data_IF_937072483078
#
_entry.id   IF_937072483078
#
_cell.length_a   1.000
_cell.length_b   1.000
_cell.length_c   1.000
_cell.angle_alpha   90.00
_cell.angle_beta   90.00
_cell.angle_gamma   90.00
#
_symmetry.space_group_name_H-M   'P 1'
#
loop_
_entity.id
_entity.type
_entity.pdbx_description
1 polymer ?
#
# COMPACT_ATOMS: atom_id res chain seq x y z
N UNK A 1 13.99 0.45 18.33
CA UNK A 1 13.58 -0.10 17.51
C UNK A 1 13.08 -0.78 17.82
N UNK A 2 11.71 -1.50 17.13
CA UNK A 2 10.91 -2.50 17.32
C UNK A 2 11.95 -3.68 17.10
N UNK A 3 12.38 -4.04 16.09
CA UNK A 3 13.22 -4.90 15.23
C UNK A 3 14.52 -5.47 16.71
N UNK A 4 15.01 -4.66 17.52
CA UNK A 4 16.06 -4.62 18.79
C UNK A 4 15.11 -5.52 19.32
N UNK A 5 13.82 -5.86 19.41
CA UNK A 5 12.08 -7.07 20.43
C UNK A 5 11.94 -8.19 19.39
N UNK A 6 12.97 -8.34 18.21
CA UNK A 6 13.00 -9.54 17.15
C UNK A 6 11.51 -9.38 17.06
N UNK A 7 10.63 -8.13 16.76
CA UNK A 7 9.76 -8.48 16.09
C UNK A 7 9.71 -7.91 14.21
N UNK A 8 9.41 -8.43 13.69
CA UNK A 8 9.17 -8.15 12.23
C UNK A 8 8.40 -7.14 11.86
N UNK A 9 9.88 -6.19 11.09
CA UNK A 9 8.63 -4.72 11.04
C UNK A 9 8.79 -4.53 9.27
N UNK A 10 7.86 -4.16 8.67
CA UNK A 10 7.61 -3.62 7.42
C UNK A 10 6.74 -2.56 7.14
N UNK A 11 7.36 -1.03 7.11
CA UNK A 11 6.43 0.04 7.42
C UNK A 11 5.80 0.49 5.47
N UNK A 12 4.69 1.08 5.81
CA UNK A 12 4.21 1.24 4.38
C UNK A 12 3.97 2.93 5.10
N UNK A 13 3.85 3.64 4.28
CA UNK A 13 3.23 5.58 4.27
C UNK A 13 3.28 5.53 3.16
N UNK A 14 2.32 7.06 2.66
CA UNK A 14 2.37 8.09 2.00
C UNK A 14 2.94 8.93 2.33
N UNK A 15 3.74 9.64 1.12
CA UNK A 15 5.01 10.35 1.07
C UNK A 15 4.33 11.92 1.20
N UNK A 16 2.77 11.73 0.92
CA UNK A 16 1.73 12.98 0.77
C UNK A 16 2.28 13.97 -0.08
N UNK A 17 2.57 13.80 -1.05
CA UNK A 17 3.33 15.08 -1.81
C UNK A 17 1.72 15.96 -2.77
N UNK A 18 1.61 17.54 -2.35
CA UNK A 18 3.11 17.94 -2.45
C UNK A 18 3.14 19.06 -1.51
N UNK A 19 2.17 18.23 0.08
CA UNK A 19 2.75 18.93 1.36
C UNK A 19 4.03 18.99 1.36
N UNK A 20 4.47 20.36 1.96
CA UNK A 20 5.58 20.28 2.32
C UNK A 20 5.58 20.58 3.89
N UNK A 21 5.00 20.53 4.94
CA UNK A 21 5.20 19.52 5.87
C UNK A 21 5.48 18.38 5.92
N UNK A 22 5.21 17.38 5.02
CA UNK A 22 5.54 16.43 4.96
C UNK A 22 7.02 15.62 4.64
N UNK A 23 7.50 16.73 4.21
CA UNK A 23 9.08 16.37 3.41
C UNK A 23 9.93 16.29 4.94
N UNK A 24 9.92 16.84 5.94
CA UNK A 24 10.62 16.38 7.24
C UNK A 24 10.58 14.87 7.77
N UNK A 25 9.36 14.72 7.62
CA UNK A 25 8.35 13.30 8.26
C UNK A 25 9.25 12.03 7.30
N UNK A 26 9.11 12.16 6.11
CA UNK A 26 9.24 11.06 5.32
C UNK A 26 10.94 11.22 5.34
N UNK A 27 11.89 12.39 5.24
CA UNK A 27 13.36 12.08 5.41
C UNK A 27 13.71 11.73 6.80
N UNK A 28 12.97 11.83 7.86
CA UNK A 28 13.27 10.96 9.09
C UNK A 28 12.51 9.29 8.95
N UNK A 29 11.55 9.10 8.31
CA UNK A 29 11.57 7.80 7.75
C UNK A 29 12.44 7.30 7.48
N UNK A 30 13.21 7.99 6.29
CA UNK A 30 14.39 6.88 5.17
C UNK A 30 15.80 6.85 6.28
N UNK A 31 15.20 7.97 7.37
CA UNK A 31 16.75 7.70 8.18
C UNK A 31 16.41 6.59 8.79
N UNK A 32 15.56 6.03 9.79
CA UNK A 32 14.78 4.92 10.74
C UNK A 32 15.18 3.82 9.31
N UNK A 33 15.08 3.73 8.47
CA UNK A 33 15.57 2.55 7.31
C UNK A 33 17.01 2.16 7.05
N UNK A 34 17.84 3.66 7.47
CA UNK A 34 18.90 3.82 6.82
C UNK A 34 19.08 4.18 5.17
N UNK A 35 17.81 4.68 4.67
CA UNK A 35 17.98 5.23 3.12
C UNK A 35 18.45 6.95 3.21
N UNK A 36 18.94 7.29 2.21
CA UNK A 36 19.01 8.34 1.56
C UNK A 36 17.63 9.17 1.65
N UNK A 37 18.01 10.81 2.20
CA UNK A 37 16.91 11.50 2.22
C UNK A 37 16.32 12.24 1.08
N UNK A 38 14.98 11.88 1.09
CA UNK A 38 14.10 12.24 0.09
C UNK A 38 12.88 13.17 0.28
N UNK A 39 12.76 14.10 -0.51
CA UNK A 39 11.35 14.53 0.31
C UNK A 39 10.26 13.90 -0.06
N UNK A 40 10.24 13.49 -1.00
CA UNK A 40 8.90 12.84 -1.50
C UNK A 40 9.32 11.41 -2.17
N UNK A 41 9.91 10.35 -1.37
CA UNK A 41 10.34 9.06 -1.66
C UNK A 41 8.63 8.53 -2.49
N UNK A 42 9.38 7.30 -3.34
CA UNK A 42 8.63 6.69 -4.29
C UNK A 42 9.18 5.14 -4.40
N UNK A 43 8.99 4.38 -3.74
CA UNK A 43 10.01 3.08 -3.45
C UNK A 43 9.31 1.92 -2.84
N UNK A 44 9.60 0.76 -3.18
CA UNK A 44 9.19 -0.20 -2.65
C UNK A 44 10.40 -1.18 -2.28
N UNK A 45 10.77 -1.27 -1.20
CA UNK A 45 12.43 -1.73 -0.31
C UNK A 45 11.85 -3.40 0.68
N UNK A 46 12.99 -4.14 1.12
CA UNK A 46 12.39 -5.03 1.69
C UNK A 46 12.05 -4.66 3.22
N UNK A 47 12.16 -3.79 3.02
CA UNK A 47 11.97 -2.88 5.00
C UNK A 47 10.89 -1.73 4.87
N UNK A 48 10.71 -1.56 4.04
CA UNK A 48 9.48 -0.38 3.86
C UNK A 48 9.14 -0.62 2.28
N UNK A 49 7.84 0.07 1.73
CA UNK A 49 7.23 0.84 0.80
C UNK A 49 6.66 2.38 1.44
N UNK A 50 6.93 3.09 0.23
CA UNK A 50 6.35 4.49 0.16
C UNK A 50 5.79 4.47 -1.06
N UNK A 51 4.54 5.79 -1.13
CA UNK A 51 4.10 6.09 -2.40
C UNK A 51 4.33 7.37 -2.68
N UNK A 52 4.56 8.23 -3.68
CA UNK A 52 4.38 9.66 -3.54
C UNK A 52 3.37 10.30 -3.09
N UNK A 53 2.58 9.81 -3.56
CA UNK A 53 0.94 10.67 -2.94
C UNK A 53 0.01 9.68 -2.41
N UNK A 54 -0.59 8.24 -2.90
CA UNK A 54 -1.25 7.28 -2.07
C UNK A 54 -0.99 5.87 -2.84
N UNK A 55 -0.79 5.39 -2.00
CA UNK A 55 -1.45 3.85 -2.51
C UNK A 55 -2.36 3.64 -3.35
N UNK A 56 -3.75 3.97 -3.02
CA UNK A 56 -4.57 3.93 -3.71
C UNK A 56 -4.47 4.16 -5.47
N UNK A 57 -3.81 5.38 -5.30
CA UNK A 57 -3.42 6.26 -6.67
C UNK A 57 -2.45 5.48 -7.41
N UNK A 58 -1.52 4.99 -6.90
CA UNK A 58 -0.91 3.64 -7.29
C UNK A 58 -1.56 2.48 -7.76
N UNK A 59 -2.54 1.79 -7.13
CA UNK A 59 -3.54 0.50 -7.64
C UNK A 59 -4.38 1.43 -8.72
N UNK A 60 -5.14 2.38 -8.83
CA UNK A 60 -5.86 3.49 -9.83
C UNK A 60 -4.86 3.05 -10.98
N UNK A 61 -3.47 3.85 -10.89
CA UNK A 61 -2.61 3.25 -12.12
C UNK A 61 -2.64 1.81 -13.04
N UNK A 62 -2.45 1.43 -11.80
CA UNK A 62 -2.14 -0.42 -12.13
C UNK A 62 -3.54 -0.80 -12.66
N UNK A 63 -3.93 -1.19 -11.96
CA UNK A 63 -5.88 -2.18 -11.96
C UNK A 63 -6.53 -1.24 -12.84
N UNK A 64 -6.46 0.40 -13.25
CA UNK A 64 -7.16 1.02 -14.05
C UNK A 64 -8.83 1.46 -13.66
N UNK A 65 -9.67 1.13 -14.50
CA UNK A 65 -10.91 1.10 -14.56
C UNK A 65 -11.75 -0.47 -13.19
N UNK A 66 -11.01 -1.31 -13.22
CA UNK A 66 -11.46 -2.98 -12.93
C UNK A 66 -11.67 -1.95 -11.29
N UNK A 67 -10.87 -1.55 -10.68
CA UNK A 67 -10.55 -1.42 -9.08
C UNK A 67 -11.57 -0.19 -8.70
N UNK A 68 -12.39 0.65 -9.76
CA UNK A 68 -13.43 0.99 -9.17
C UNK A 68 -14.46 0.38 -9.42
N UNK A 69 -14.65 -0.07 -10.62
CA UNK A 69 -16.26 -1.41 -11.03
C UNK A 69 -15.77 -2.41 -9.33
N UNK A 70 -15.34 -2.96 -9.05
CA UNK A 70 -14.94 -3.76 -8.21
C UNK A 70 -15.11 -3.39 -7.06
N UNK A 71 -15.04 -2.21 -6.49
CA UNK A 71 -15.52 -1.40 -5.22
C UNK A 71 -16.63 -0.94 -5.77
N UNK A 72 -17.46 -0.59 -6.40
CA UNK A 72 -19.18 -0.47 -6.61
C UNK A 72 -19.79 -1.87 -6.45
N UNK A 73 -18.91 -2.71 -7.03
CA UNK A 73 -19.87 -4.18 -7.09
C UNK A 73 -19.43 -4.59 -5.95
N UNK A 74 -18.53 -4.26 -4.35
CA UNK A 74 -18.71 -4.71 -3.19
C UNK A 74 -19.29 -3.60 -2.77
N UNK A 75 -19.36 -2.67 -2.88
CA UNK A 75 -20.17 -1.62 -2.19
C UNK A 75 -21.73 -2.33 -2.17
N UNK A 76 -22.40 -2.60 -3.68
CA UNK A 76 -23.76 -2.59 -3.86
C UNK A 76 -24.11 -4.33 -3.71
N UNK A 77 -22.96 -5.19 -3.42
CA UNK A 77 -23.30 -6.59 -2.46
C UNK A 77 -23.18 -6.45 -0.77
N UNK A 78 -22.68 -5.36 -0.26
CA UNK A 78 -22.73 -5.04 1.18
C UNK A 78 -23.29 -4.12 1.81
N UNK A 79 -23.97 -3.54 1.14
CA UNK A 79 -25.12 -2.26 1.06
C UNK A 79 -24.35 -0.99 2.20
N UNK A 80 -23.14 -0.94 1.00
CA UNK A 80 -22.54 0.41 1.68
C UNK A 80 -22.29 1.29 0.93
N UNK A 81 -22.82 2.65 1.20
CA UNK A 81 -23.55 3.90 0.92
C UNK A 81 -22.16 4.95 0.12
N UNK A 82 -21.05 4.12 0.33
CA UNK A 82 -19.80 5.24 -0.11
C UNK A 82 -18.52 4.37 -0.51
N UNK A 83 -17.83 4.06 -1.37
CA UNK A 83 -16.51 3.37 -1.78
C UNK A 83 -15.37 3.87 -0.80
N UNK A 84 -15.68 4.98 -0.35
CA UNK A 84 -14.54 5.31 1.08
C UNK A 84 -14.74 4.41 2.08
N UNK A 85 -15.84 4.43 2.32
CA UNK A 85 -16.42 2.93 3.52
C UNK A 85 -15.79 1.82 3.22
N UNK A 86 -15.95 1.48 1.88
CA UNK A 86 -15.42 0.35 1.88
C UNK A 86 -14.16 0.17 1.42
N UNK A 87 -13.00 1.22 1.28
CA UNK A 87 -11.74 0.82 1.50
C UNK A 87 -11.17 0.90 3.05
N UNK A 88 -11.86 1.07 3.84
CA UNK A 88 -11.68 1.05 5.37
C UNK A 88 -11.54 -0.30 5.67
N UNK A 89 -12.51 -1.58 4.48
CA UNK A 89 -12.19 -2.64 4.92
C UNK A 89 -11.24 -3.86 3.89
N UNK A 90 -10.85 -4.39 4.92
CA UNK A 90 -9.84 -5.52 4.31
C UNK A 90 -10.55 -6.40 3.68
N UNK A 91 -11.61 -7.15 3.43
CA UNK A 91 -12.55 -7.84 2.85
C UNK A 91 -12.55 -7.02 1.17
N UNK A 92 -12.91 -5.58 1.23
CA UNK A 92 -12.97 -5.32 0.26
C UNK A 92 -11.55 -5.17 -0.65
N UNK A 93 -10.60 -5.18 -0.39
CA UNK A 93 -9.36 -5.23 -0.65
C UNK A 93 -9.31 -6.61 -1.46
N UNK A 94 -9.47 -7.90 -0.42
CA UNK A 94 -9.69 -9.09 -1.13
C UNK A 94 -10.13 -9.34 -2.23
N UNK A 95 -11.38 -8.93 -2.24
CA UNK A 95 -12.44 -9.21 -3.09
C UNK A 95 -12.03 -8.48 -4.42
N UNK A 96 -11.58 -7.32 -4.50
CA UNK A 96 -11.13 -6.48 -5.56
C UNK A 96 -10.11 -6.63 -6.33
N UNK A 97 -8.87 -7.84 -5.19
CA UNK A 97 -7.90 -8.22 -6.05
C UNK A 97 -8.22 -9.41 -6.73
N UNK A 98 -9.07 -10.63 -6.29
CA UNK A 98 -9.84 -12.02 -6.69
C UNK A 98 -10.36 -11.27 -8.37
N UNK A 99 -11.50 -10.32 -8.00
CA UNK A 99 -12.28 -9.42 -9.29
C UNK A 99 -11.05 -9.76 -10.44
N UNK A 100 -9.71 -8.49 -10.07
CA UNK A 100 -8.59 -8.10 -11.08
C UNK A 100 -8.06 -9.04 -11.80
N UNK A 101 -7.41 -10.89 -10.69
CA UNK A 101 -7.21 -11.55 -11.47
C UNK A 101 -8.48 -12.02 -12.10
N UNK A 102 -9.36 -12.07 -11.95
CA UNK A 102 -10.18 -12.90 -13.10
C UNK A 102 -10.39 -12.19 -14.40
N UNK A 103 -10.10 -10.74 -14.26
CA UNK A 103 -10.38 -9.99 -15.78
C UNK A 103 -8.59 -9.78 -16.38
N UNK A 104 -7.61 -10.27 -15.37
CA UNK A 104 -6.38 -10.83 -16.26
C UNK A 104 -5.37 -9.10 -15.75
N UNK A 105 -6.04 -8.78 -14.73
CA UNK A 105 -5.49 -7.59 -14.00
C UNK A 105 -4.76 -7.73 -12.50
N UNK A 106 -3.16 -7.19 -12.56
CA UNK A 106 -2.76 -7.19 -10.87
C UNK A 106 -1.94 -6.19 -11.10
N UNK A 107 -1.80 -6.19 -9.78
CA UNK A 107 -1.01 -4.52 -8.98
C UNK A 107 0.56 -5.52 -8.85
N UNK A 108 1.74 -4.86 -9.56
CA UNK A 108 2.65 -5.66 -9.34
C UNK A 108 3.49 -4.99 -8.32
N UNK A 109 2.88 -3.95 -8.28
CA UNK A 109 3.41 -3.08 -6.56
C UNK A 109 2.99 -3.83 -5.47
N UNK A 110 1.76 -3.73 -5.35
CA UNK A 110 1.39 -4.90 -3.84
C UNK A 110 1.42 -6.04 -4.08
N UNK A 111 1.85 -7.25 -4.99
CA UNK A 111 2.39 -8.44 -4.96
C UNK A 111 3.58 -8.17 -4.10
N UNK A 112 4.77 -7.27 -4.70
CA UNK A 112 6.04 -7.11 -4.63
C UNK A 112 6.28 -7.12 -2.97
N UNK A 113 5.29 -6.02 -2.40
CA UNK A 113 5.20 -5.46 -1.10
C UNK A 113 4.86 -6.62 -0.06
N UNK A 114 3.65 -7.86 -0.32
CA UNK A 114 3.23 -8.58 0.30
C UNK A 114 4.32 -9.85 -0.04
N UNK A 115 4.96 -9.76 -0.91
CA UNK A 115 6.13 -11.04 -0.59
C UNK A 115 7.20 -10.52 -0.31
N UNK A 116 7.55 -8.96 -0.14
CA UNK A 116 8.39 -8.82 0.98
C UNK A 116 7.99 -9.24 2.55
N UNK A 117 7.00 -8.95 2.71
CA UNK A 117 6.21 -8.87 4.27
C UNK A 117 6.64 -10.30 4.70
N UNK A 118 5.78 -11.51 3.74
CA UNK A 118 6.17 -12.82 3.41
C UNK A 118 7.39 -13.34 3.96
N UNK A 119 8.21 -12.94 3.07
CA UNK A 119 9.58 -13.26 3.68
C UNK A 119 10.41 -12.56 4.63
N UNK A 120 9.65 -12.09 5.35
CA UNK A 120 9.74 -11.67 7.05
C UNK A 120 9.27 -12.46 8.16
N UNK A 121 7.71 -13.26 7.97
CA UNK A 121 6.81 -14.11 8.30
C UNK A 121 7.90 -15.64 8.60
N UNK A 122 8.81 -15.80 7.70
CA UNK A 122 9.16 -17.07 7.51
C UNK A 122 10.34 -17.13 9.25
N UNK A 123 9.85 -18.58 9.94
CA UNK A 123 10.58 -18.54 11.20
C UNK A 123 12.17 -18.58 10.84
N UNK A 124 13.10 -18.21 11.37
CA UNK A 124 14.69 -18.49 10.96
C UNK A 124 15.12 -19.81 11.48
#
# INVERSE_FOLDING_TARGET
FFSSFNIPVYAIWDSDYPKENQKEVNRRLLRIFNHPEEDWPEKVCERFACFKKTLMQTLNAELGPVLSEALQEYCQKHGIDKTEYATEDPAAFKYIFEKSKQKGKTSPTLEKIIKEIAKRLEPI
#
